data_IF_219646657373
#
_entry.id   IF_219646657373
#
_cell.length_a   1.000
_cell.length_b   1.000
_cell.length_c   1.000
_cell.angle_alpha   90.00
_cell.angle_beta   90.00
_cell.angle_gamma   90.00
#
_symmetry.space_group_name_H-M   'P 1'
#
loop_
_entity.id
_entity.type
_entity.pdbx_description
1 polymer ?
#
# COMPACT_ATOMS: atom_id res chain seq x y z
N UNK A 1 20.72 -29.02 -45.15
CA UNK A 1 21.58 -29.38 -43.89
C UNK A 1 20.98 -27.82 -43.20
N UNK A 2 21.71 -26.61 -43.60
CA UNK A 2 21.65 -25.47 -43.10
C UNK A 2 19.93 -24.52 -42.97
N UNK A 3 20.17 -24.73 -44.49
CA UNK A 3 18.60 -24.27 -44.81
C UNK A 3 17.18 -25.30 -44.37
N UNK A 4 17.27 -25.61 -44.17
CA UNK A 4 16.77 -27.26 -43.42
C UNK A 4 16.57 -26.65 -41.80
N UNK A 5 17.10 -26.50 -41.24
CA UNK A 5 17.54 -26.05 -40.11
C UNK A 5 16.49 -24.68 -40.22
N UNK A 6 16.74 -23.50 -40.93
CA UNK A 6 16.31 -22.30 -40.87
C UNK A 6 14.72 -22.22 -41.10
N UNK A 7 14.29 -23.38 -41.87
CA UNK A 7 13.27 -23.56 -42.09
C UNK A 7 12.21 -24.01 -40.81
N UNK A 8 12.77 -25.30 -40.49
CA UNK A 8 12.60 -25.27 -39.29
C UNK A 8 12.07 -24.45 -38.17
N UNK A 9 13.08 -23.44 -38.06
CA UNK A 9 13.15 -22.47 -37.31
C UNK A 9 11.99 -21.72 -37.40
N UNK A 10 11.73 -21.08 -38.22
CA UNK A 10 10.61 -20.17 -39.01
C UNK A 10 9.33 -20.78 -38.79
N UNK A 11 9.02 -22.22 -39.14
CA UNK A 11 7.97 -22.82 -38.75
C UNK A 11 7.35 -23.03 -37.01
N UNK A 12 8.64 -23.39 -36.94
CA UNK A 12 8.06 -23.28 -34.86
C UNK A 12 8.03 -21.85 -34.39
N UNK A 13 8.49 -21.05 -34.36
CA UNK A 13 8.37 -19.11 -34.33
C UNK A 13 7.25 -19.60 -34.61
N UNK A 14 6.62 -19.33 -35.90
CA UNK A 14 5.01 -19.31 -36.37
C UNK A 14 4.26 -20.28 -35.83
N UNK A 15 4.10 -21.45 -34.82
CA UNK A 15 3.65 -22.19 -34.75
C UNK A 15 3.34 -21.38 -33.37
N UNK A 16 4.61 -20.91 -32.73
CA UNK A 16 4.46 -20.30 -31.30
C UNK A 16 4.18 -19.48 -31.17
N UNK A 17 3.61 -18.53 -32.25
CA UNK A 17 2.86 -16.84 -32.20
C UNK A 17 1.49 -17.25 -32.35
N UNK A 18 0.97 -18.27 -33.20
CA UNK A 18 -0.32 -18.43 -33.51
C UNK A 18 -1.00 -19.27 -32.26
N UNK A 19 -0.08 -20.07 -31.38
CA UNK A 19 -0.51 -20.62 -30.31
C UNK A 19 -0.38 -20.76 -29.04
N UNK A 20 0.00 -19.37 -28.78
CA UNK A 20 0.20 -18.55 -27.86
C UNK A 20 -0.99 -17.86 -27.04
N UNK A 21 -1.88 -18.69 -26.27
CA UNK A 21 -2.78 -18.09 -25.65
C UNK A 21 -2.35 -17.28 -24.54
N UNK A 22 -2.56 -16.21 -24.53
CA UNK A 22 -2.28 -15.54 -22.92
C UNK A 22 -3.26 -15.92 -22.48
N UNK A 23 -2.98 -16.77 -21.51
CA UNK A 23 -3.61 -17.03 -20.52
C UNK A 23 -3.20 -15.89 -19.24
N UNK A 24 -4.16 -14.49 -19.02
CA UNK A 24 -4.02 -13.41 -17.91
C UNK A 24 -4.07 -14.58 -16.95
N UNK A 25 -3.11 -14.69 -15.92
CA UNK A 25 -2.86 -15.21 -14.72
C UNK A 25 -3.34 -13.85 -14.07
N UNK A 26 -4.85 -13.63 -14.15
CA UNK A 26 -5.22 -13.41 -12.97
C UNK A 26 -7.08 -13.77 -12.87
N UNK A 27 -6.42 -15.11 -12.89
CA UNK A 27 -7.40 -16.32 -11.68
C UNK A 27 -6.75 -15.11 -10.46
N UNK A 28 -7.03 -13.99 -10.06
CA UNK A 28 -7.73 -13.86 -8.53
C UNK A 28 -7.92 -14.96 -7.56
N UNK A 29 -7.02 -15.15 -7.04
CA UNK A 29 -6.82 -16.04 -5.88
C UNK A 29 -8.25 -15.92 -5.34
N UNK A 30 -9.05 -16.69 -5.16
CA UNK A 30 -10.62 -15.66 -4.75
C UNK A 30 -10.63 -16.52 -3.64
N UNK A 31 -9.99 -15.19 -2.75
CA UNK A 31 -9.50 -15.04 -1.51
C UNK A 31 -11.15 -14.31 -0.39
N UNK A 32 -11.96 -15.12 -0.79
CA UNK A 32 -13.19 -14.67 -0.13
C UNK A 32 -13.61 -15.84 0.54
N UNK A 33 -12.77 -16.41 1.27
CA UNK A 33 -12.52 -17.21 2.60
C UNK A 33 -14.09 -15.97 3.39
N UNK A 34 -14.93 -16.40 3.95
CA UNK A 34 -15.89 -15.64 4.11
C UNK A 34 -15.28 -15.75 5.88
N UNK A 35 -14.47 -14.80 6.16
CA UNK A 35 -13.98 -14.56 7.43
C UNK A 35 -14.96 -13.62 8.47
N UNK A 36 -15.78 -14.47 9.48
CA UNK A 36 -16.80 -14.33 10.25
C UNK A 36 -15.56 -13.67 10.99
N UNK A 37 -15.63 -12.22 11.71
CA UNK A 37 -15.27 -11.99 12.63
C UNK A 37 -15.87 -12.06 13.60
N UNK A 38 -15.76 -13.27 14.50
CA UNK A 38 -15.98 -12.79 15.73
C UNK A 38 -15.35 -12.45 16.70
N UNK A 39 -16.00 -10.79 16.72
CA UNK A 39 -14.91 -10.38 18.10
C UNK A 39 -15.62 -11.07 19.48
N UNK A 40 -14.77 -12.22 20.20
CA UNK A 40 -14.97 -12.28 21.42
C UNK A 40 -14.03 -10.65 22.31
N UNK A 41 -15.31 -10.49 22.79
CA UNK A 41 -15.58 -9.46 24.05
C UNK A 41 -13.97 -8.99 24.66
N UNK A 42 -13.17 -7.78 24.28
CA UNK A 42 -11.98 -7.67 25.47
C UNK A 42 -12.41 -6.94 26.45
N UNK A 43 -13.05 -8.10 27.10
CA UNK A 43 -13.65 -6.93 28.50
C UNK A 43 -12.28 -7.51 29.60
N UNK A 44 -10.94 -7.10 29.66
CA UNK A 44 -9.96 -6.91 30.52
C UNK A 44 -9.08 -7.82 30.24
N UNK A 45 -8.25 -7.99 29.00
CA UNK A 45 -6.72 -9.09 29.22
C UNK A 45 -6.37 -7.87 29.66
N UNK A 46 -6.00 -7.29 30.83
CA UNK A 46 -4.06 -7.01 31.44
C UNK A 46 -3.34 -6.03 31.34
N UNK A 47 -3.90 -4.48 31.57
CA UNK A 47 -2.81 -3.53 31.62
C UNK A 47 -3.71 -2.85 33.01
N UNK A 48 -3.21 -3.36 34.19
CA UNK A 48 -3.19 -3.27 35.59
C UNK A 48 -2.42 -4.07 36.63
N UNK A 49 -1.46 -3.49 36.85
CA UNK A 49 -0.02 -4.22 37.65
C UNK A 49 1.02 -4.61 37.15
N UNK A 50 1.65 -3.93 36.18
CA UNK A 50 3.42 -3.73 35.63
C UNK A 50 3.70 -3.14 34.95
N UNK A 51 3.08 -2.35 34.50
CA UNK A 51 3.44 -1.48 33.52
C UNK A 51 4.16 -0.21 34.04
N UNK A 52 4.50 0.22 35.77
CA UNK A 52 4.81 1.33 36.33
C UNK A 52 5.85 1.49 36.74
N UNK A 53 6.48 0.14 37.25
CA UNK A 53 8.07 -0.03 37.79
C UNK A 53 8.82 0.14 36.60
N UNK A 54 8.60 -0.23 35.37
CA UNK A 54 9.72 -0.14 34.18
C UNK A 54 9.63 1.06 33.37
N UNK A 55 8.44 1.75 33.60
CA UNK A 55 8.53 3.06 33.06
C UNK A 55 9.32 3.93 34.21
N UNK A 56 9.30 3.90 35.06
CA UNK A 56 9.76 4.77 36.19
C UNK A 56 11.46 5.04 36.00
N UNK A 57 11.98 3.43 35.59
CA UNK A 57 12.89 3.34 35.45
C UNK A 57 14.09 3.54 33.86
N UNK A 58 13.18 3.34 33.04
CA UNK A 58 13.44 4.18 31.64
C UNK A 58 13.10 5.55 31.74
N UNK A 59 12.58 6.00 32.61
CA UNK A 59 12.59 7.70 32.62
C UNK A 59 13.96 8.62 32.99
N UNK A 60 14.68 7.80 34.17
CA UNK A 60 15.60 8.50 34.39
C UNK A 60 16.71 8.32 33.83
N UNK A 61 16.92 7.49 32.56
CA UNK A 61 18.21 6.95 32.25
C UNK A 61 18.44 8.75 30.77
N UNK A 62 17.66 9.08 30.61
CA UNK A 62 17.84 10.02 29.16
C UNK A 62 17.36 11.49 29.96
N UNK A 63 18.36 12.10 30.03
CA UNK A 63 18.10 13.55 30.62
C UNK A 63 17.47 14.44 29.29
N UNK A 64 16.78 15.44 29.60
CA UNK A 64 16.35 16.28 28.22
C UNK A 64 15.39 15.60 27.42
N UNK A 65 14.36 15.61 27.78
CA UNK A 65 13.06 15.62 27.17
C UNK A 65 13.25 16.99 26.16
N UNK A 66 12.88 17.00 25.02
CA UNK A 66 12.58 17.41 24.30
C UNK A 66 10.97 17.50 24.12
N UNK A 67 10.67 18.03 24.63
CA UNK A 67 9.00 18.80 24.67
C UNK A 67 8.82 18.77 22.72
N UNK A 68 8.07 17.51 22.01
CA UNK A 68 7.75 18.02 20.71
C UNK A 68 6.79 18.18 20.72
N UNK A 69 6.74 20.18 20.13
CA UNK A 69 5.26 20.35 19.45
C UNK A 69 4.66 19.81 18.24
N UNK A 70 3.30 19.40 18.59
CA UNK A 70 2.71 19.37 17.61
C UNK A 70 2.25 20.47 16.69
N UNK A 71 3.30 19.90 14.89
CA UNK A 71 2.88 21.00 14.23
C UNK A 71 1.30 21.16 13.83
N UNK A 72 0.87 22.50 14.23
CA UNK A 72 -0.30 22.21 13.36
C UNK A 72 -0.54 23.14 12.45
N UNK A 73 -0.99 22.54 11.85
CA UNK A 73 -1.46 23.22 10.27
C UNK A 73 -2.10 24.61 10.20
N UNK A 74 -2.06 25.57 9.24
CA UNK A 74 -2.49 27.12 9.30
C UNK A 74 -3.57 26.70 8.46
N UNK A 75 -3.35 26.23 7.29
CA UNK A 75 -4.14 26.02 6.37
C UNK A 75 -4.96 25.07 6.25
N UNK A 76 -6.67 24.71 5.74
CA UNK A 76 -7.24 23.74 5.74
C UNK A 76 -6.92 22.52 4.74
N UNK A 77 -6.87 21.41 5.13
CA UNK A 77 -6.28 20.34 3.82
C UNK A 77 -7.71 20.40 2.87
N UNK A 78 -6.35 20.81 1.94
CA UNK A 78 -7.17 20.62 0.17
C UNK A 78 -7.97 19.28 0.19
N UNK A 79 -9.55 19.20 -0.37
CA UNK A 79 -9.78 18.38 -0.84
C UNK A 79 -9.33 17.40 -2.28
N UNK A 80 -9.77 16.35 -2.01
CA UNK A 80 -9.44 15.30 -3.27
C UNK A 80 -10.30 16.27 -4.86
N UNK A 81 -11.68 16.74 -4.68
CA UNK A 81 -12.04 17.24 -5.75
C UNK A 81 -11.55 18.85 -5.95
N UNK A 82 -11.47 19.46 -4.97
CA UNK A 82 -11.09 21.13 -4.83
C UNK A 82 -10.44 21.90 -5.91
N UNK A 83 -10.53 22.80 -6.30
CA UNK A 83 -9.65 23.73 -7.04
C UNK A 83 -8.20 23.21 -6.67
N UNK A 84 -7.25 23.22 -7.64
CA UNK A 84 -5.81 22.76 -6.87
C UNK A 84 -5.24 24.71 -6.73
N UNK A 85 -4.40 24.48 -5.75
CA UNK A 85 -3.67 25.66 -4.95
C UNK A 85 -2.89 26.48 -6.25
N UNK A 86 -2.56 25.68 -6.76
CA UNK A 86 -1.48 26.08 -8.03
C UNK A 86 -1.96 26.99 -9.11
N UNK A 87 -3.21 27.29 -9.23
CA UNK A 87 -4.02 28.32 -10.07
C UNK A 87 -4.32 27.94 -11.84
N UNK A 88 -3.79 26.26 -11.56
CA UNK A 88 -4.03 25.27 -12.95
C UNK A 88 -5.55 25.37 -13.29
N UNK A 89 -6.52 25.95 -12.53
CA UNK A 89 -7.86 25.70 -12.89
C UNK A 89 -8.83 24.31 -12.30
N UNK A 90 -7.71 23.30 -12.87
CA UNK A 90 -7.90 22.09 -12.28
C UNK A 90 -8.12 21.20 -11.20
N UNK A 91 -8.76 20.32 -11.14
CA UNK A 91 -9.32 19.16 -9.66
C UNK A 91 -7.66 19.31 -8.95
N UNK A 92 -8.10 19.03 -7.86
CA UNK A 92 -6.51 18.81 -6.91
C UNK A 92 -6.12 17.28 -7.17
N UNK A 93 -6.73 16.17 -7.46
CA UNK A 93 -6.73 14.90 -7.91
C UNK A 93 -6.04 14.55 -9.18
N UNK A 94 -6.44 15.97 -10.03
CA UNK A 94 -6.25 15.91 -11.56
C UNK A 94 -4.55 16.73 -11.56
N UNK A 95 -4.23 17.00 -10.41
CA UNK A 95 -2.83 18.17 -10.37
C UNK A 95 -2.27 17.56 -9.27
N UNK A 96 -2.20 18.55 -8.17
CA UNK A 96 -0.81 17.75 -7.09
C UNK A 96 -1.39 16.66 -6.22
N UNK A 97 -2.81 16.37 -6.35
CA UNK A 97 -3.35 15.42 -5.86
C UNK A 97 -3.03 14.50 -6.65
N UNK A 98 -2.40 13.91 -7.96
CA UNK A 98 -2.44 12.73 -8.84
C UNK A 98 -1.15 11.80 -7.98
N UNK A 99 -1.76 10.42 -7.28
CA UNK A 99 -0.95 9.85 -6.92
C UNK A 99 -0.90 9.67 -5.45
N UNK A 100 -1.52 10.87 -4.49
CA UNK A 100 -2.37 10.52 -3.55
C UNK A 100 -2.97 9.27 -3.56
N UNK A 101 -2.94 8.02 -2.64
CA UNK A 101 -4.00 6.81 -2.24
C UNK A 101 -4.92 7.65 -1.31
#
# INVERSE_FOLDING_TARGET
MFQEMLRGIEDKVTNIIFKVRLTEETAARDHSRNATTRHAESTNLGFAGQADADRDAAMKAQGQEQKVEQIRRDQPKVGRNDPCPCGSGKKYKACHGKGAK
#
